data_IF_446923904454
#
_entry.id   IF_446923904454
#
_cell.length_a   1.000
_cell.length_b   1.000
_cell.length_c   1.000
_cell.angle_alpha   90.00
_cell.angle_beta   90.00
_cell.angle_gamma   90.00
#
_symmetry.space_group_name_H-M   'P 1'
#
loop_
_entity.id
_entity.type
_entity.pdbx_description
1 polymer ?
#
# COMPACT_ATOMS: atom_id res chain seq x y z
N UNK A 1 -5.36 -4.61 -21.07
CA UNK A 1 -4.56 -5.20 -20.06
C UNK A 1 -5.96 -6.24 -19.26
N UNK A 2 -5.58 -7.19 -19.02
CA UNK A 2 -6.75 -8.19 -18.19
C UNK A 2 -6.04 -8.69 -16.50
N UNK A 3 -7.16 -8.14 -15.97
CA UNK A 3 -7.30 -8.98 -14.70
C UNK A 3 -8.14 -10.34 -15.18
N UNK A 4 -7.58 -11.31 -15.01
CA UNK A 4 -8.09 -12.91 -14.83
C UNK A 4 -8.66 -13.10 -13.59
N UNK A 5 -9.72 -13.67 -13.31
CA UNK A 5 -10.68 -14.20 -12.18
C UNK A 5 -9.68 -15.47 -12.07
N UNK A 6 -9.34 -15.64 -10.51
CA UNK A 6 -8.95 -17.42 -10.44
C UNK A 6 -10.43 -18.15 -10.03
N UNK A 7 -10.94 -19.04 -10.69
CA UNK A 7 -11.88 -19.91 -9.48
C UNK A 7 -13.12 -19.02 -9.67
N UNK A 8 -14.26 -19.58 -9.11
CA UNK A 8 -15.82 -18.62 -9.15
C UNK A 8 -15.79 -17.98 -7.76
N UNK A 9 -16.91 -16.53 -7.95
CA UNK A 9 -16.94 -15.54 -7.06
C UNK A 9 -17.92 -16.10 -5.92
N UNK A 10 -17.33 -15.72 -4.54
CA UNK A 10 -17.62 -16.78 -3.46
C UNK A 10 -18.54 -15.62 -2.47
N UNK A 11 -19.61 -15.79 -1.31
CA UNK A 11 -20.06 -14.91 -0.47
C UNK A 11 -19.49 -14.93 0.72
N UNK A 12 -18.83 -13.97 1.38
CA UNK A 12 -18.25 -13.95 2.62
C UNK A 12 -19.34 -12.64 3.35
N UNK A 13 -19.04 -12.69 4.60
CA UNK A 13 -19.04 -12.23 5.74
C UNK A 13 -17.44 -11.01 5.92
N UNK A 14 -17.61 -9.89 5.79
CA UNK A 14 -16.42 -9.42 5.97
C UNK A 14 -16.74 -7.85 7.06
N UNK A 15 -15.34 -7.52 7.11
CA UNK A 15 -15.21 -6.73 8.65
C UNK A 15 -14.66 -5.36 7.97
N UNK A 16 -14.98 -4.31 7.98
CA UNK A 16 -14.77 -2.85 7.16
C UNK A 16 -14.23 -1.83 8.14
N UNK A 17 -13.04 -1.70 8.49
CA UNK A 17 -12.60 -0.63 9.04
C UNK A 17 -12.61 0.52 9.28
N UNK A 18 -13.11 1.75 9.63
CA UNK A 18 -13.56 2.83 9.57
C UNK A 18 -12.51 3.97 10.90
N UNK A 19 -12.26 5.10 10.38
CA UNK A 19 -11.14 6.03 10.51
C UNK A 19 -12.44 6.99 11.54
N UNK A 20 -12.81 6.85 12.63
CA UNK A 20 -13.87 7.88 12.96
C UNK A 20 -13.35 8.98 13.70
N UNK A 21 -14.51 10.32 13.61
CA UNK A 21 -14.08 11.53 14.47
C UNK A 21 -14.95 11.42 14.89
N UNK A 22 -14.57 12.86 16.07
CA UNK A 22 -15.58 13.46 16.58
C UNK A 22 -15.86 12.71 18.41
N UNK A 23 -16.96 12.99 19.09
CA UNK A 23 -17.07 12.40 20.42
C UNK A 23 -18.58 11.44 20.23
N UNK A 24 -19.28 11.26 19.06
CA UNK A 24 -20.33 10.17 19.48
C UNK A 24 -19.90 8.92 18.42
N UNK A 25 -18.74 8.73 19.11
CA UNK A 25 -17.85 7.23 17.85
C UNK A 25 -18.63 5.89 18.24
N UNK A 26 -19.41 5.75 19.34
CA UNK A 26 -19.78 4.92 19.66
C UNK A 26 -21.44 4.55 19.58
N UNK A 27 -21.86 5.56 18.74
CA UNK A 27 -23.72 5.39 19.16
C UNK A 27 -23.56 4.96 16.85
N UNK A 28 -23.16 6.08 16.27
CA UNK A 28 -23.54 5.84 14.39
C UNK A 28 -22.26 5.99 14.09
N UNK A 29 -21.91 5.24 13.56
CA UNK A 29 -20.17 5.31 12.37
C UNK A 29 -20.26 5.56 11.05
N UNK A 30 -20.71 7.31 11.42
CA UNK A 30 -21.19 8.02 10.11
C UNK A 30 -19.68 7.64 9.41
N UNK A 31 -19.54 6.72 8.52
CA UNK A 31 -18.10 6.78 8.42
C UNK A 31 -18.41 7.80 6.59
N UNK A 32 -17.52 8.62 6.55
CA UNK A 32 -17.45 9.56 5.84
C UNK A 32 -15.83 8.99 5.13
N UNK A 33 -15.94 8.99 3.86
CA UNK A 33 -14.47 9.27 3.58
C UNK A 33 -13.37 10.00 4.33
N UNK A 34 -12.27 9.93 5.05
CA UNK A 34 -11.50 10.18 5.89
C UNK A 34 -11.43 11.91 4.97
N UNK A 35 -10.94 13.04 5.55
CA UNK A 35 -10.96 14.01 5.16
C UNK A 35 -9.30 13.95 4.62
N UNK A 36 -9.02 14.15 3.47
CA UNK A 36 -7.64 14.01 3.02
C UNK A 36 -6.82 15.02 3.67
N UNK A 37 -7.33 15.85 4.68
CA UNK A 37 -5.79 16.66 4.90
C UNK A 37 -5.63 16.95 6.11
N UNK A 38 -6.23 15.60 6.71
CA UNK A 38 -5.78 14.96 8.22
C UNK A 38 -4.88 13.87 7.92
N UNK A 39 -3.37 14.95 8.96
CA UNK A 39 -2.78 13.40 9.62
C UNK A 39 -3.40 12.39 9.69
N UNK A 40 -2.53 11.10 9.65
CA UNK A 40 -2.91 9.58 9.87
C UNK A 40 -3.26 9.09 11.36
N UNK A 41 -2.08 10.09 11.85
CA UNK A 41 -1.68 10.24 13.36
C UNK A 41 -3.20 10.31 14.46
N UNK A 42 -3.49 11.09 14.36
CA UNK A 42 -4.72 11.41 14.48
C UNK A 42 -5.87 10.33 14.61
N UNK A 43 -6.23 9.47 14.15
CA UNK A 43 -6.91 8.37 13.59
C UNK A 43 -6.25 6.45 14.35
N UNK A 44 -5.57 6.90 15.52
CA UNK A 44 -4.96 5.96 16.13
C UNK A 44 -5.84 5.04 17.19
N UNK A 45 -7.17 5.15 17.09
CA UNK A 45 -8.39 4.87 18.30
C UNK A 45 -8.23 3.53 17.18
N UNK A 46 -8.26 2.07 18.35
CA UNK A 46 -8.49 1.29 18.23
C UNK A 46 -10.13 1.32 17.04
N UNK A 47 -9.99 0.77 15.95
CA UNK A 47 -10.68 0.56 15.36
C UNK A 47 -12.01 -0.01 15.25
N UNK A 48 -12.91 1.43 14.66
CA UNK A 48 -14.62 0.88 14.91
C UNK A 48 -14.75 0.37 13.38
N UNK A 49 -15.38 -0.76 13.34
CA UNK A 49 -15.54 -1.69 12.24
C UNK A 49 -17.31 -1.43 12.01
N UNK A 50 -17.40 -1.96 10.95
CA UNK A 50 -18.43 -2.35 10.00
C UNK A 50 -18.48 -3.97 9.56
N UNK A 51 -19.07 -4.73 10.48
CA UNK A 51 -19.61 -6.13 9.26
C UNK A 51 -20.72 -5.79 8.39
N UNK A 52 -19.94 -6.46 7.04
CA UNK A 52 -20.87 -6.54 6.01
C UNK A 52 -21.47 -7.77 5.51
N UNK A 53 -22.35 -7.85 5.58
CA UNK A 53 -23.03 -9.37 4.63
C UNK A 53 -23.13 -9.54 3.90
N UNK A 54 -22.31 -10.29 3.52
CA UNK A 54 -22.47 -11.38 2.10
C UNK A 54 -22.23 -10.68 0.89
N UNK A 55 -20.72 -10.14 1.29
CA UNK A 55 -19.97 -9.37 0.38
C UNK A 55 -19.63 -10.18 -0.93
N UNK A 56 -19.56 -10.02 -1.92
CA UNK A 56 -18.86 -10.44 -3.41
C UNK A 56 -17.54 -10.60 -3.31
N UNK A 57 -16.84 -11.76 -2.76
CA UNK A 57 -15.35 -11.98 -3.19
C UNK A 57 -14.86 -12.49 -3.96
N UNK A 58 -14.00 -12.52 -4.86
CA UNK A 58 -12.88 -12.74 -5.80
C UNK A 58 -11.54 -13.20 -5.63
N UNK A 59 -11.16 -13.96 -6.06
CA UNK A 59 -9.24 -14.45 -6.42
C UNK A 59 -8.92 -13.66 -8.02
N UNK A 60 -8.50 -13.17 -8.04
CA UNK A 60 -7.62 -12.83 -9.21
C UNK A 60 -6.21 -12.57 -9.58
N UNK A 61 -6.03 -12.46 -11.02
CA UNK A 61 -4.11 -13.02 -10.91
C UNK A 61 -4.28 -11.65 -12.00
N UNK A 62 -3.64 -10.74 -11.29
CA UNK A 62 -3.17 -9.71 -12.08
C UNK A 62 -2.38 -9.67 -12.98
N UNK A 63 -2.59 -9.45 -14.40
CA UNK A 63 -1.26 -9.90 -15.33
C UNK A 63 -1.29 -8.66 -16.15
N UNK A 64 0.13 -8.36 -16.21
CA UNK A 64 1.02 -7.36 -17.22
C UNK A 64 1.65 -8.20 -18.37
N UNK A 65 0.82 -8.29 -19.13
CA UNK A 65 1.24 -9.15 -20.34
C UNK A 65 2.53 -8.85 -20.75
N UNK A 66 2.83 -7.55 -21.28
CA UNK A 66 4.09 -6.90 -22.15
C UNK A 66 5.45 -6.94 -21.68
N UNK A 67 4.99 -7.70 -19.98
CA UNK A 67 5.99 -7.85 -19.07
C UNK A 67 6.44 -9.07 -18.35
N UNK A 68 5.51 -10.06 -18.25
CA UNK A 68 5.41 -11.59 -18.00
C UNK A 68 5.41 -11.71 -16.46
N UNK A 69 4.17 -10.69 -16.09
CA UNK A 69 4.54 -10.42 -14.62
C UNK A 69 2.92 -10.72 -13.73
N UNK A 70 2.83 -11.84 -13.15
CA UNK A 70 1.60 -12.07 -12.60
C UNK A 70 1.60 -12.00 -11.28
N UNK A 71 0.45 -11.23 -10.23
CA UNK A 71 0.48 -11.29 -9.23
C UNK A 71 -0.40 -12.03 -8.45
N UNK A 72 -1.14 -12.89 -7.69
CA UNK A 72 -1.52 -13.67 -6.78
C UNK A 72 -2.52 -12.63 -5.88
N UNK A 73 -4.03 -12.36 -6.21
CA UNK A 73 -4.59 -11.82 -5.28
C UNK A 73 -5.73 -12.54 -4.88
N UNK A 74 -6.23 -12.62 -3.52
CA UNK A 74 -7.17 -13.01 -2.74
C UNK A 74 -7.55 -12.29 -2.21
N UNK A 75 -9.59 -12.70 -2.59
CA UNK A 75 -10.18 -12.33 -1.14
C UNK A 75 -10.71 -10.81 -1.78
N UNK A 76 -10.37 -10.42 -2.83
CA UNK A 76 -11.21 -9.09 -3.68
C UNK A 76 -12.35 -8.91 -3.76
N UNK A 77 -12.90 -7.71 -2.97
CA UNK A 77 -14.43 -6.87 -2.99
C UNK A 77 -14.33 -7.24 -4.82
N UNK A 78 -15.20 -7.74 -5.54
CA UNK A 78 -15.44 -8.00 -7.10
C UNK A 78 -15.57 -6.30 -7.09
N UNK A 79 -16.59 -5.17 -6.42
CA UNK A 79 -16.31 -3.98 -7.03
C UNK A 79 -14.89 -3.24 -6.93
N UNK A 80 -14.30 -3.70 -6.36
CA UNK A 80 -13.13 -3.03 -5.98
C UNK A 80 -11.73 -3.30 -7.07
N UNK A 81 -12.13 -4.19 -7.58
CA UNK A 81 -10.74 -5.16 -8.65
C UNK A 81 -10.27 -3.54 -9.65
N UNK A 82 -11.29 -3.09 -10.17
CA UNK A 82 -10.37 -1.71 -10.63
C UNK A 82 -9.93 -0.49 -9.84
N UNK A 83 -9.87 -0.52 -8.94
CA UNK A 83 -9.42 0.32 -7.63
C UNK A 83 -7.89 -0.22 -7.70
N UNK A 84 -7.76 -1.47 -7.55
CA UNK A 84 -6.81 -2.16 -7.55
C UNK A 84 -5.60 -2.57 -8.53
N UNK A 85 -6.50 -2.69 -9.96
CA UNK A 85 -6.02 -2.81 -11.52
C UNK A 85 -5.20 -1.38 -11.47
N UNK A 86 -6.09 -0.36 -11.08
CA UNK A 86 -5.23 1.17 -11.36
C UNK A 86 -3.81 1.46 -10.29
N UNK A 87 -4.30 0.98 -8.98
CA UNK A 87 -3.08 0.73 -8.17
C UNK A 87 -1.90 0.07 -8.80
N UNK A 88 -2.29 -0.95 -9.35
CA UNK A 88 -1.04 -2.04 -9.22
C UNK A 88 -0.34 -1.24 -10.57
N UNK A 89 -0.79 -0.59 -11.58
CA UNK A 89 -0.76 0.12 -12.92
C UNK A 89 0.11 1.18 -12.80
N UNK A 90 0.54 2.00 -11.68
CA UNK A 90 1.22 2.61 -11.01
C UNK A 90 2.70 2.01 -10.46
N UNK A 91 2.51 0.84 -10.35
CA UNK A 91 3.97 0.36 -9.98
C UNK A 91 4.86 0.24 -10.53
N UNK A 92 6.08 -0.05 -10.70
CA UNK A 92 6.79 -0.26 -11.87
C UNK A 92 6.76 -1.70 -11.93
N UNK A 93 7.10 -2.51 -13.17
CA UNK A 93 7.23 -3.71 -13.66
C UNK A 93 8.40 -4.35 -12.81
N UNK A 94 9.50 -3.67 -12.52
CA UNK A 94 10.45 -4.94 -12.17
C UNK A 94 10.29 -4.89 -10.14
N UNK A 95 9.69 -3.51 -10.49
CA UNK A 95 8.80 -3.70 -8.37
C UNK A 95 8.11 -5.02 -8.14
N UNK A 96 6.65 -4.99 -9.44
CA UNK A 96 6.15 -6.33 -9.15
C UNK A 96 6.89 -7.48 -9.05
N UNK A 97 7.82 -7.74 -10.26
CA UNK A 97 8.53 -8.97 -10.25
C UNK A 97 9.14 -8.87 -8.80
N UNK A 98 9.70 -7.78 -8.37
CA UNK A 98 10.61 -7.81 -7.65
C UNK A 98 9.46 -8.66 -5.82
N UNK A 99 8.61 -8.00 -6.06
CA UNK A 99 7.19 -8.63 -4.89
C UNK A 99 7.19 -10.10 -5.20
N UNK A 100 6.77 -10.44 -6.49
CA UNK A 100 6.39 -11.80 -6.46
C UNK A 100 7.76 -12.81 -5.98
N UNK A 101 9.01 -11.98 -6.44
CA UNK A 101 10.14 -12.96 -5.74
C UNK A 101 10.19 -13.42 -4.46
N UNK A 102 9.56 -12.11 -3.75
CA UNK A 102 9.58 -12.10 -2.20
C UNK A 102 8.63 -12.60 -1.73
N UNK A 103 7.58 -12.27 -2.01
CA UNK A 103 6.07 -12.81 -1.44
C UNK A 103 5.52 -13.63 -2.91
N UNK A 104 5.60 -14.85 -3.07
CA UNK A 104 5.11 -15.44 -4.01
C UNK A 104 3.56 -15.73 -3.93
N UNK A 105 3.08 -15.48 -2.91
CA UNK A 105 1.67 -16.03 -2.79
C UNK A 105 0.83 -14.70 -3.09
N UNK A 106 1.50 -13.29 -2.93
CA UNK A 106 0.80 -12.09 -3.12
C UNK A 106 0.34 -11.14 -2.66
N UNK A 107 -0.56 -10.70 -2.72
CA UNK A 107 -1.29 -10.00 -1.72
C UNK A 107 -2.98 -10.43 -1.48
N UNK A 108 -3.18 -10.35 0.03
CA UNK A 108 -4.00 -10.76 0.27
C UNK A 108 -5.17 -9.90 0.66
N UNK A 109 -6.27 -9.79 0.46
CA UNK A 109 -7.50 -9.39 1.24
C UNK A 109 -7.63 -10.06 2.91
N UNK A 110 -8.11 -8.91 3.54
CA UNK A 110 -8.30 -9.66 5.20
C UNK A 110 -9.35 -8.61 6.08
N UNK A 111 -9.59 -8.92 7.08
CA UNK A 111 -10.61 -8.62 7.69
C UNK A 111 -9.80 -7.33 8.79
N UNK A 112 -8.98 -8.03 9.37
CA UNK A 112 -7.47 -7.24 9.96
C UNK A 112 -6.21 -7.34 9.12
N UNK A 113 -5.42 -6.81 10.33
CA UNK A 113 -3.65 -7.20 9.81
C UNK A 113 -2.99 -7.01 11.39
N UNK A 114 -2.12 -7.86 11.62
CA UNK A 114 -1.68 -7.60 13.02
C UNK A 114 -1.94 -8.50 14.18
N UNK A 115 -1.47 -8.66 15.50
CA UNK A 115 -1.65 -10.06 16.19
C UNK A 115 -2.30 -9.04 17.91
N UNK A 116 -3.47 -10.02 18.14
CA UNK A 116 -3.93 -9.63 19.58
C UNK A 116 -3.98 -7.97 20.07
N UNK A 117 -3.31 -7.80 20.84
CA UNK A 117 -3.10 -6.16 20.88
C UNK A 117 -3.16 -4.77 20.16
N UNK A 118 -2.14 -5.65 19.03
CA UNK A 118 -1.65 -4.99 18.08
C UNK A 118 -2.74 -5.21 16.32
N UNK A 119 -3.40 -5.72 16.80
CA UNK A 119 -4.63 -5.97 15.38
C UNK A 119 -5.40 -4.71 15.33
N UNK A 120 -5.81 -4.39 13.97
CA UNK A 120 -6.42 -3.56 13.42
C UNK A 120 -6.65 -3.52 11.86
N UNK A 121 -8.07 -3.00 12.02
CA UNK A 121 -9.25 -3.03 10.84
C UNK A 121 -8.80 -2.35 9.59
N UNK A 122 -8.00 -1.49 9.96
CA UNK A 122 -7.36 -0.28 8.81
C UNK A 122 -5.79 -0.85 8.94
N UNK A 123 -5.48 -0.20 7.64
CA UNK A 123 -4.04 -0.38 6.85
C UNK A 123 -3.89 -1.18 6.40
N UNK A 124 -2.08 -1.93 6.21
CA UNK A 124 -1.64 -3.03 5.82
C UNK A 124 -0.70 -3.76 6.89
N UNK A 125 0.19 -4.90 6.44
CA UNK A 125 0.94 -5.90 6.94
C UNK A 125 1.36 -6.54 6.04
N UNK A 126 2.94 -6.07 6.28
CA UNK A 126 4.06 -7.27 5.09
C UNK A 126 4.61 -7.99 6.62
N UNK A 127 4.06 -8.78 6.81
CA UNK A 127 4.85 -9.96 7.59
C UNK A 127 5.99 -10.50 7.29
N UNK A 128 6.87 -10.91 8.57
CA UNK A 128 8.25 -11.51 7.97
C UNK A 128 8.24 -12.96 8.59
N UNK A 129 7.30 -13.29 9.18
CA UNK A 129 6.56 -14.82 9.30
C UNK A 129 5.61 -15.34 10.00
N UNK A 130 5.32 -16.38 9.47
CA UNK A 130 3.85 -17.05 9.71
C UNK A 130 3.45 -17.27 11.16
N UNK A 131 1.70 -16.57 11.12
CA UNK A 131 1.53 -17.02 12.64
C UNK A 131 0.97 -18.26 12.06
N UNK A 132 0.88 -19.49 13.27
CA UNK A 132 0.53 -20.64 13.43
C UNK A 132 -0.95 -20.38 13.39
N UNK A 133 -1.98 -19.63 13.87
CA UNK A 133 -3.33 -19.19 13.82
C UNK A 133 -3.80 -19.25 12.73
N UNK A 134 -3.20 -18.62 11.80
CA UNK A 134 -3.65 -18.55 10.28
C UNK A 134 -3.55 -19.68 9.29
N UNK A 135 -4.25 -20.88 9.77
CA UNK A 135 -4.38 -21.89 9.07
C UNK A 135 -4.05 -22.20 7.74
N UNK A 136 -4.86 -21.01 7.19
CA UNK A 136 -5.19 -21.12 5.78
C UNK A 136 -4.18 -20.62 4.91
N UNK A 137 -3.06 -20.03 5.26
CA UNK A 137 -1.53 -19.37 4.52
C UNK A 137 -0.97 -18.73 5.03
N UNK A 138 0.56 -19.24 4.65
CA UNK A 138 1.90 -19.11 5.13
C UNK A 138 1.89 -17.20 4.99
N UNK A 139 1.33 -16.51 5.94
CA UNK A 139 1.41 -15.21 5.54
C UNK A 139 2.44 -14.74 5.65
N UNK A 140 4.43 -15.02 6.28
CA UNK A 140 5.02 -14.64 5.40
C UNK A 140 5.27 -14.37 3.86
N UNK A 141 4.45 -15.36 2.89
CA UNK A 141 5.02 -15.22 1.17
C UNK A 141 3.87 -14.08 0.54
N UNK A 142 2.99 -13.30 1.85
CA UNK A 142 1.82 -12.61 1.28
C UNK A 142 2.64 -11.34 1.96
N UNK A 143 1.36 -10.16 1.23
CA UNK A 143 1.30 -8.82 1.92
C UNK A 143 -0.38 -8.47 2.07
N UNK A 144 -0.39 -8.82 3.49
CA UNK A 144 -1.83 -8.34 3.62
C UNK A 144 -2.76 -6.98 4.18
N UNK A 145 -3.93 -7.05 3.34
CA UNK A 145 -4.48 -5.92 3.10
C UNK A 145 -5.79 -5.95 3.56
N UNK A 146 -5.84 -4.56 4.53
CA UNK A 146 -7.15 -4.91 5.12
C UNK A 146 -8.31 -4.03 4.06
N UNK A 147 -9.72 -4.69 4.15
CA UNK A 147 -11.01 -3.61 3.84
C UNK A 147 -10.62 -2.26 4.41
N UNK A 148 -10.45 -2.00 5.25
CA UNK A 148 -10.50 -0.65 5.81
C UNK A 148 -9.15 0.10 5.30
N UNK A 149 -8.93 -0.07 4.38
CA UNK A 149 -7.48 0.37 3.63
C UNK A 149 -7.75 0.85 2.33
N UNK A 150 -8.88 0.02 1.69
CA UNK A 150 -10.18 0.77 0.78
C UNK A 150 -10.37 1.64 0.49
N UNK A 151 -10.61 1.90 1.65
CA UNK A 151 -12.08 3.72 1.88
C UNK A 151 -11.72 5.04 2.29
N UNK A 152 -10.37 4.71 2.86
CA UNK A 152 -9.36 5.85 3.11
C UNK A 152 -8.99 6.99 1.93
N UNK A 153 -8.92 6.15 0.60
CA UNK A 153 -8.16 7.24 -0.38
C UNK A 153 -9.23 6.38 -1.61
N UNK A 154 -10.59 6.33 -1.39
CA UNK A 154 -11.42 5.49 -3.00
C UNK A 154 -11.60 7.09 -3.70
N UNK A 155 -11.95 7.77 -3.04
CA UNK A 155 -11.44 9.22 -3.93
C UNK A 155 -9.98 9.97 -4.45
N UNK A 156 -9.27 9.06 -4.16
CA UNK A 156 -7.98 9.59 -5.05
C UNK A 156 -7.99 7.88 -6.39
N UNK A 157 -8.24 7.23 -5.48
CA UNK A 157 -8.47 6.12 -7.03
C UNK A 157 -7.44 5.27 -6.91
N UNK A 158 -6.96 4.87 -5.74
CA UNK A 158 -5.77 4.33 -5.89
C UNK A 158 -5.90 3.44 -4.24
N UNK A 159 -5.24 2.71 -4.09
CA UNK A 159 -5.00 2.01 -2.52
C UNK A 159 -3.47 2.47 -2.09
N UNK A 160 -3.45 3.52 -1.67
CA UNK A 160 -1.58 3.95 -1.40
C UNK A 160 -1.56 3.14 0.09
N UNK A 161 -2.08 2.49 0.48
CA UNK A 161 -1.38 1.01 1.74
C UNK A 161 -0.95 0.41 1.13
N UNK A 162 -1.26 -0.01 -0.10
CA UNK A 162 -0.70 -1.38 -1.39
C UNK A 162 0.86 -0.87 -1.75
N UNK A 163 0.31 -0.05 -1.67
CA UNK A 163 1.69 0.71 -2.52
C UNK A 163 2.78 0.92 -1.12
N UNK A 164 2.56 1.11 -0.26
CA UNK A 164 3.38 1.66 0.95
C UNK A 164 4.22 0.10 1.36
N UNK A 165 3.03 -0.68 1.70
CA UNK A 165 3.25 -2.33 1.46
C UNK A 165 4.58 -3.24 0.66
N UNK A 166 3.90 -2.58 -0.64
CA UNK A 166 5.11 -2.94 -1.55
C UNK A 166 6.12 -2.16 -1.15
N UNK A 167 5.92 -0.80 -1.14
CA UNK A 167 7.34 0.06 -0.22
C UNK A 167 8.23 -1.02 0.80
N UNK A 168 7.87 -1.81 1.75
CA UNK A 168 8.48 -2.44 2.89
C UNK A 168 9.43 -3.55 2.17
N UNK A 169 8.79 -4.27 1.00
CA UNK A 169 9.53 -5.45 0.50
C UNK A 169 10.49 -4.71 -0.07
N UNK A 170 10.22 -3.71 -0.72
CA UNK A 170 11.66 -2.55 -1.62
C UNK A 170 12.93 -1.81 -0.59
N UNK A 171 12.31 -1.38 0.98
CA UNK A 171 13.54 -0.85 1.62
C UNK A 171 13.93 -1.77 2.39
N UNK A 172 13.18 -2.71 2.62
CA UNK A 172 13.67 -4.04 3.52
C UNK A 172 14.70 -5.10 2.76
N UNK A 173 14.47 -5.06 1.56
CA UNK A 173 15.66 -5.74 0.73
C UNK A 173 16.83 -4.38 0.16
N UNK A 174 16.89 -4.08 0.72
CA UNK A 174 17.80 -2.49 0.61
C UNK A 174 17.59 -1.87 -1.32
N UNK A 175 16.63 -2.17 -1.71
CA UNK A 175 16.16 -1.62 -2.75
C UNK A 175 16.14 -0.05 -2.81
N UNK A 176 15.09 0.53 -1.83
CA UNK A 176 15.37 1.95 -1.23
C UNK A 176 16.27 1.61 0.25
N UNK A 177 17.31 2.93 -0.15
CA UNK A 177 18.29 3.19 1.06
C UNK A 177 18.83 5.01 1.21
N UNK A 178 18.91 4.87 2.41
CA UNK A 178 19.15 5.82 3.10
C UNK A 178 20.56 6.63 2.66
N UNK A 179 21.49 5.57 1.81
CA UNK A 179 22.76 5.81 1.69
C UNK A 179 22.79 7.39 0.73
N UNK A 180 21.26 7.62 -0.08
CA UNK A 180 21.63 7.95 -1.01
C UNK A 180 21.04 9.74 -0.55
N UNK A 181 20.55 10.07 1.02
CA UNK A 181 19.84 11.14 1.38
C UNK A 181 20.67 11.68 1.91
N UNK A 182 21.13 13.05 2.27
CA UNK A 182 21.93 13.66 3.23
C UNK A 182 21.65 13.31 4.64
N UNK A 183 22.59 13.58 5.32
CA UNK A 183 22.43 13.21 7.12
C UNK A 183 21.75 13.54 7.76
N UNK A 184 20.84 15.38 7.53
CA UNK A 184 19.60 16.13 7.76
C UNK A 184 18.57 15.36 7.49
N UNK A 185 18.34 15.01 6.24
CA UNK A 185 17.34 14.39 5.66
C UNK A 185 17.17 13.18 6.44
N UNK A 186 18.35 12.15 6.38
CA UNK A 186 18.17 10.75 6.98
C UNK A 186 18.10 10.76 8.44
N UNK A 187 18.28 11.49 9.13
CA UNK A 187 18.00 11.92 10.83
C UNK A 187 16.38 12.20 10.71
N UNK A 188 16.31 13.32 9.93
CA UNK A 188 14.65 14.06 10.23
C UNK A 188 13.56 13.23 9.66
N UNK A 189 13.60 12.17 8.80
CA UNK A 189 12.75 10.73 7.90
C UNK A 189 13.28 9.84 9.33
N UNK A 190 14.13 9.30 9.56
CA UNK A 190 14.33 7.70 10.41
C UNK A 190 13.48 8.46 11.61
N UNK A 191 13.30 9.93 11.97
CA UNK A 191 12.75 10.02 13.03
C UNK A 191 11.22 10.91 13.30
N UNK A 192 10.81 10.73 12.28
CA UNK A 192 9.44 10.82 11.95
C UNK A 192 8.25 9.42 12.23
N UNK A 193 8.04 9.68 13.09
CA UNK A 193 6.99 8.93 13.36
C UNK A 193 5.96 8.64 12.95
N UNK A 194 6.20 7.80 11.21
CA UNK A 194 4.96 8.46 10.04
C UNK A 194 4.17 6.84 9.80
N UNK A 195 4.60 5.77 10.83
CA UNK A 195 3.98 4.59 11.03
C UNK A 195 3.94 3.92 12.11
N UNK A 196 2.73 2.86 13.08
CA UNK A 196 2.16 1.89 13.08
C UNK A 196 3.34 1.35 14.56
N UNK A 197 3.93 0.62 13.58
CA UNK A 197 5.24 0.46 14.15
C UNK A 197 6.28 1.14 13.57
N UNK A 198 6.98 2.38 14.32
CA UNK A 198 7.99 3.08 14.23
C UNK A 198 9.21 2.48 14.14
N UNK A 199 9.77 2.43 13.26
CA UNK A 199 11.30 2.15 12.82
C UNK A 199 11.81 3.43 11.98
N UNK A 200 13.13 3.37 11.34
CA UNK A 200 13.87 3.90 10.48
C UNK A 200 12.84 4.06 9.28
N UNK A 201 13.00 2.78 8.62
CA UNK A 201 12.29 2.19 7.70
C UNK A 201 11.03 2.68 6.76
N UNK A 202 10.45 2.91 7.92
CA UNK A 202 8.95 3.59 7.26
C UNK A 202 8.71 4.63 6.55
N UNK A 203 9.70 5.94 7.76
CA UNK A 203 9.45 6.62 5.99
C UNK A 203 9.85 6.17 5.12
N UNK A 204 11.24 6.01 4.53
CA UNK A 204 11.30 5.55 3.20
C UNK A 204 10.23 4.53 2.82
N UNK A 205 9.51 3.96 3.71
CA UNK A 205 7.81 2.96 3.01
C UNK A 205 7.49 3.99 2.45
N UNK A 206 7.21 5.19 3.04
CA UNK A 206 6.30 6.60 2.66
C UNK A 206 6.51 7.48 1.56
N UNK A 207 7.87 7.69 1.36
CA UNK A 207 9.02 8.04 0.64
C UNK A 207 8.50 7.39 -0.82
N UNK A 208 8.84 6.03 -0.37
CA UNK A 208 8.79 5.19 -1.95
C UNK A 208 6.78 5.19 -2.67
N UNK A 209 5.99 5.36 -1.61
CA UNK A 209 4.65 5.42 -1.96
C UNK A 209 4.35 6.73 -2.63
N UNK A 210 5.20 7.96 -2.12
CA UNK A 210 4.77 9.08 -2.41
C UNK A 210 5.35 9.50 -3.80
N UNK A 211 6.33 9.04 -3.52
CA UNK A 211 7.20 8.78 -5.18
C UNK A 211 6.48 7.83 -6.35
N UNK A 212 6.21 7.08 -6.27
CA UNK A 212 4.86 6.27 -7.26
C UNK A 212 4.13 7.05 -7.63
N UNK A 213 3.43 7.78 -6.15
CA UNK A 213 2.11 8.50 -6.61
C UNK A 213 2.70 9.45 -7.20
N UNK A 214 3.90 10.37 -7.47
CA UNK A 214 3.86 11.66 -7.89
C UNK A 214 4.56 11.36 -9.42
N UNK A 215 4.92 10.41 -9.81
CA UNK A 215 5.21 10.15 -11.17
C UNK A 215 3.99 9.38 -12.09
N UNK A 216 2.57 9.44 -11.32
CA UNK A 216 1.34 9.23 -12.42
C UNK A 216 1.10 10.56 -12.73
N UNK A 217 0.44 10.09 -14.08
CA UNK A 217 0.36 11.13 -15.07
C UNK A 217 -1.25 11.19 -14.77
N UNK A 218 -1.95 10.60 -13.54
CA UNK A 218 -3.61 11.32 -13.22
C UNK A 218 -2.79 12.41 -11.58
N UNK A 219 -3.86 13.43 -12.72
CA UNK A 219 -3.18 14.70 -11.26
C UNK A 219 -3.57 14.68 -10.53
N UNK A 220 -4.91 14.12 -9.95
CA UNK A 220 -5.09 14.26 -8.05
C UNK A 220 -4.13 12.93 -7.65
N UNK A 221 -3.56 11.88 -8.39
CA UNK A 221 -2.73 11.10 -7.31
C UNK A 221 -1.54 11.71 -7.47
N UNK A 222 -1.07 12.44 -8.58
CA UNK A 222 0.37 12.78 -8.55
C UNK A 222 0.70 14.59 -7.57
N UNK A 223 -0.53 15.16 -7.67
CA UNK A 223 -0.83 15.92 -6.51
C UNK A 223 -1.05 15.39 -4.85
N UNK A 224 -1.19 14.21 -4.74
CA UNK A 224 -1.22 13.66 -3.04
C UNK A 224 0.29 13.30 -3.04
N UNK A 225 1.08 12.63 -3.75
CA UNK A 225 2.82 12.38 -3.74
C UNK A 225 3.37 13.81 -3.79
N UNK A 226 2.70 15.21 -4.09
CA UNK A 226 3.97 16.22 -4.25
C UNK A 226 3.87 17.18 -3.39
N UNK A 227 2.74 16.95 -1.88
CA UNK A 227 2.50 17.94 -1.24
C UNK A 227 3.74 18.48 -0.81
N UNK A 228 3.87 19.79 -0.52
CA UNK A 228 5.56 20.10 -0.07
C UNK A 228 5.36 19.84 1.27
N UNK A 229 4.39 20.09 2.41
CA UNK A 229 4.75 20.32 3.52
C UNK A 229 5.07 18.98 4.41
N UNK A 230 5.35 17.72 3.67
CA UNK A 230 6.37 16.33 4.10
C UNK A 230 7.34 16.43 3.94
N UNK A 231 8.50 15.71 4.24
CA UNK A 231 9.99 15.62 3.83
C UNK A 231 9.95 14.42 3.02
N UNK A 232 8.94 13.30 3.33
CA UNK A 232 8.74 12.01 2.15
C UNK A 232 8.43 12.35 0.99
N UNK A 233 7.78 13.49 0.66
CA UNK A 233 7.15 13.94 -0.70
C UNK A 233 8.10 14.97 -0.79
N UNK A 234 8.98 15.63 -0.65
CA UNK A 234 9.77 16.65 -0.92
C UNK A 234 10.71 16.39 -2.54
N UNK A 235 11.38 17.49 -2.92
CA UNK A 235 12.22 17.45 -4.12
C UNK A 235 13.41 16.85 -3.50
N UNK A 236 14.28 16.93 -2.24
CA UNK A 236 15.07 16.32 -1.83
C UNK A 236 15.32 15.02 -1.96
N UNK A 237 14.01 14.14 -1.10
CA UNK A 237 13.39 13.08 -1.27
C UNK A 237 13.61 11.90 -2.41
N UNK A 238 12.94 13.13 -3.18
CA UNK A 238 12.68 12.30 -4.82
C UNK A 238 13.91 12.42 -5.57
N UNK A 239 14.64 13.12 -5.18
CA UNK A 239 16.09 13.28 -5.74
C UNK A 239 17.37 12.18 -5.26
N UNK A 240 16.79 11.98 -4.09
CA UNK A 240 17.61 10.93 -3.18
C UNK A 240 16.44 9.41 -3.95
N UNK A 241 15.70 9.49 -4.11
CA UNK A 241 15.12 8.09 -4.56
C UNK A 241 15.40 8.06 -5.89
N UNK A 242 15.90 8.45 -6.55
CA UNK A 242 16.29 8.67 -8.02
C UNK A 242 17.16 7.59 -8.39
N UNK A 243 18.75 8.11 -7.25
CA UNK A 243 19.59 7.33 -7.38
C UNK A 243 19.95 5.65 -6.67
N UNK A 244 18.35 5.19 -6.00
CA UNK A 244 18.29 4.39 -5.32
C UNK A 244 18.18 3.26 -6.95
N UNK A 245 18.99 1.46 -6.36
CA UNK A 245 18.35 0.60 -6.99
C UNK A 245 17.13 0.47 -7.73
N UNK A 246 16.01 0.72 -6.95
CA UNK A 246 14.98 0.28 -7.64
C UNK A 246 14.74 1.28 -8.80
N UNK A 247 15.46 2.77 -8.75
CA UNK A 247 14.99 3.74 -9.67
C UNK A 247 16.02 3.29 -10.99
N UNK A 248 16.35 2.79 -11.20
CA UNK A 248 17.91 2.33 -11.87
C UNK A 248 16.80 1.30 -13.60
N UNK A 249 17.60 1.67 -14.49
CA UNK A 249 17.62 0.82 -15.89
C UNK A 249 17.54 -0.74 -15.49
N UNK A 250 17.67 -1.23 -14.05
CA UNK A 250 17.32 -2.53 -13.98
C UNK A 250 16.44 -3.02 -13.56
N UNK A 251 15.63 -1.94 -13.35
CA UNK A 251 14.53 -2.47 -12.18
C UNK A 251 13.29 -1.32 -12.82
N UNK A 252 13.79 -0.31 -14.00
CA UNK A 252 12.58 0.25 -14.57
C UNK A 252 12.53 0.37 -16.00
N UNK A 253 11.69 0.07 -17.26
CA UNK A 253 11.90 0.62 -18.19
C UNK A 253 11.77 1.72 -19.25
N UNK A 254 12.31 1.71 -20.16
CA UNK A 254 13.12 3.03 -20.69
C UNK A 254 11.87 4.21 -20.25
N UNK A 255 10.47 3.88 -20.51
CA UNK A 255 9.31 4.64 -20.22
C UNK A 255 8.86 5.34 -18.98
N UNK A 256 9.33 3.83 -17.57
CA UNK A 256 9.23 4.19 -16.35
C UNK A 256 10.16 5.24 -16.10
N UNK A 257 11.89 5.13 -16.75
CA UNK A 257 12.77 6.02 -16.05
C UNK A 257 12.44 7.44 -16.45
N UNK A 258 11.41 7.39 -18.13
CA UNK A 258 11.59 8.84 -18.06
C UNK A 258 10.54 9.03 -17.41
N UNK A 259 9.36 8.81 -16.96
CA UNK A 259 8.30 8.96 -16.03
C UNK A 259 8.95 9.70 -14.36
N UNK A 260 10.15 8.79 -14.37
CA UNK A 260 10.40 9.41 -13.02
C UNK A 260 11.67 10.27 -12.79
N UNK A 261 12.18 10.45 -14.52
CA UNK A 261 13.14 11.90 -14.25
C UNK A 261 13.04 13.03 -14.33
N UNK A 262 11.85 13.10 -15.54
CA UNK A 262 11.28 14.48 -15.70
C UNK A 262 10.67 15.19 -15.17
N UNK A 263 9.56 14.25 -14.07
CA UNK A 263 8.30 14.94 -13.09
C UNK A 263 9.33 14.51 -11.64
#
# INVERSE_FOLDING_TARGET
>A
MAIHMIGQSYHQDIIIGGYGSGRRRNSEPNYFAPNPLDSWQHDRIRGFYQEVENENLIDIHYYRSNENVSINIYQVIRSEVLLLERTLDLIPSGHLRWLKDRKPAGIIFADSAGRGRSERYTGGLNPGYDDANTSFFDESEGIIITYGALWRYQNIGIIPTLIHEIGHVMTHAGKISYRFFSESDRETLSNTRVSRNPGSLEALCNAYMYFICYASDIPAIRLFGSRPIILERSPQTRTALRRCRAFTSRMLSPYEMLRFSER
#
